data_IF_634252055004
#
_entry.id   IF_634252055004
#
_cell.length_a   1.000
_cell.length_b   1.000
_cell.length_c   1.000
_cell.angle_alpha   90.00
_cell.angle_beta   90.00
_cell.angle_gamma   90.00
#
_symmetry.space_group_name_H-M   'P 1'
#
loop_
_entity.id
_entity.type
_entity.pdbx_description
1 polymer ?
#
# COMPACT_ATOMS: atom_id res chain seq x y z
N UNK A 1 -7.74 71.02 35.30
CA UNK A 1 -6.83 69.71 35.56
C UNK A 1 -7.38 68.75 36.76
N UNK A 2 -7.05 67.07 36.43
CA UNK A 2 -7.30 66.18 37.47
C UNK A 2 -8.26 66.10 38.53
N UNK A 3 -9.06 65.34 38.71
CA UNK A 3 -8.82 64.03 38.58
C UNK A 3 -10.03 63.47 38.36
N UNK A 4 -9.53 62.53 37.33
CA UNK A 4 -10.73 61.39 36.78
C UNK A 4 -10.96 59.64 37.51
N UNK A 5 -11.42 59.10 37.88
CA UNK A 5 -11.30 57.74 37.45
C UNK A 5 -10.90 56.74 38.29
N UNK A 6 -11.18 56.83 40.00
CA UNK A 6 -10.55 56.07 40.82
C UNK A 6 -12.06 55.24 41.86
N UNK A 7 -13.07 55.93 41.96
CA UNK A 7 -14.39 54.92 42.25
C UNK A 7 -14.36 54.04 41.44
N UNK A 8 -14.85 54.23 40.31
CA UNK A 8 -15.90 53.22 39.11
C UNK A 8 -14.78 52.09 38.81
N UNK A 9 -13.12 52.09 38.65
CA UNK A 9 -12.73 51.18 38.87
C UNK A 9 -12.50 49.85 40.16
N UNK A 10 -12.77 50.34 41.19
CA UNK A 10 -12.42 50.24 42.46
C UNK A 10 -13.66 49.21 42.61
N UNK A 11 -14.61 50.10 41.98
CA UNK A 11 -16.16 49.14 42.26
C UNK A 11 -16.29 47.84 41.30
N UNK A 12 -16.02 47.80 39.92
CA UNK A 12 -16.08 46.91 39.12
C UNK A 12 -14.81 46.22 39.27
N UNK A 13 -13.65 46.01 40.06
CA UNK A 13 -13.13 45.33 40.28
C UNK A 13 -13.39 44.29 41.59
N UNK A 14 -13.90 44.75 42.39
CA UNK A 14 -14.51 44.59 44.13
C UNK A 14 -15.89 43.50 43.25
N UNK A 15 -16.69 43.82 42.53
CA UNK A 15 -17.95 43.56 41.63
C UNK A 15 -17.43 42.36 41.17
N UNK A 16 -16.55 41.98 39.99
CA UNK A 16 -16.16 40.76 39.73
C UNK A 16 -15.34 39.87 40.09
N UNK A 17 -14.58 39.98 41.36
CA UNK A 17 -13.80 39.39 42.01
C UNK A 17 -14.98 38.76 43.20
N UNK A 18 -15.82 39.29 43.74
CA UNK A 18 -17.13 38.66 44.69
C UNK A 18 -17.58 37.71 43.44
N UNK A 19 -18.46 38.63 42.30
CA UNK A 19 -19.12 37.82 41.33
C UNK A 19 -18.51 36.43 40.95
N UNK A 20 -17.17 36.48 40.91
CA UNK A 20 -16.59 34.91 40.77
C UNK A 20 -15.97 34.19 41.71
N UNK A 21 -16.28 34.54 42.78
CA UNK A 21 -16.21 33.81 44.44
C UNK A 21 -17.88 33.60 44.50
N UNK A 22 -18.98 34.25 44.37
CA UNK A 22 -19.85 33.51 44.42
C UNK A 22 -20.79 32.63 43.43
N UNK A 23 -20.01 32.64 42.02
CA UNK A 23 -20.46 31.96 40.89
C UNK A 23 -19.13 30.64 41.42
N UNK A 24 -18.56 30.58 41.89
CA UNK A 24 -17.72 29.24 42.40
C UNK A 24 -17.90 28.57 43.71
N UNK A 25 -19.02 29.60 44.79
CA UNK A 25 -19.46 28.50 45.85
C UNK A 25 -20.92 28.65 46.06
N UNK A 26 -21.71 29.16 45.02
CA UNK A 26 -23.14 28.69 44.12
C UNK A 26 -22.76 27.12 43.90
N UNK A 27 -23.47 26.14 44.87
CA UNK A 27 -23.79 24.67 44.38
C UNK A 27 -24.51 24.62 43.32
N UNK A 28 -23.75 25.04 42.32
CA UNK A 28 -23.90 24.55 40.95
C UNK A 28 -24.60 23.21 40.61
N UNK A 29 -25.38 22.32 40.86
CA UNK A 29 -26.05 20.93 40.26
C UNK A 29 -25.82 20.75 38.92
N UNK A 30 -24.97 21.58 38.65
CA UNK A 30 -25.04 21.66 36.84
C UNK A 30 -23.35 21.09 36.91
N UNK A 31 -23.20 20.12 36.12
CA UNK A 31 -21.91 18.79 35.74
C UNK A 31 -21.25 20.13 35.03
N UNK A 32 -20.09 20.87 35.28
CA UNK A 32 -18.84 20.58 34.66
C UNK A 32 -18.90 19.94 33.71
N UNK A 33 -18.94 19.52 31.91
CA UNK A 33 -18.19 19.29 31.40
C UNK A 33 -17.01 19.14 30.83
N UNK A 34 -16.61 18.48 31.46
CA UNK A 34 -14.73 17.94 31.30
C UNK A 34 -14.73 18.13 29.54
N UNK A 35 -14.24 19.15 28.75
CA UNK A 35 -13.49 18.81 27.73
C UNK A 35 -12.72 18.04 27.42
N UNK A 36 -13.45 16.54 27.25
CA UNK A 36 -13.21 15.56 26.79
C UNK A 36 -11.94 16.06 25.06
N UNK A 37 -10.81 16.45 25.63
CA UNK A 37 -9.74 15.69 24.82
C UNK A 37 -9.81 14.28 24.69
N UNK A 38 -10.87 14.07 23.88
CA UNK A 38 -10.57 12.46 23.18
C UNK A 38 -9.37 12.61 22.09
N UNK A 39 -7.93 12.67 22.50
CA UNK A 39 -7.42 11.79 21.45
C UNK A 39 -7.66 10.92 21.28
N UNK A 40 -8.07 10.89 20.10
CA UNK A 40 -8.77 9.32 19.53
C UNK A 40 -7.14 8.49 19.58
N UNK A 41 -7.08 7.70 20.43
CA UNK A 41 -5.87 6.32 20.20
C UNK A 41 -6.34 5.73 18.66
N UNK A 42 -5.78 6.10 17.66
CA UNK A 42 -5.66 5.51 16.24
C UNK A 42 -5.77 3.57 16.93
N UNK A 43 -6.86 2.96 17.57
CA UNK A 43 -6.19 1.70 17.95
C UNK A 43 -6.00 1.30 16.48
N UNK A 44 -4.88 0.70 16.18
CA UNK A 44 -4.20 0.43 15.00
C UNK A 44 -5.02 -1.28 14.82
N UNK A 45 -6.10 -1.79 14.33
CA UNK A 45 -6.35 -3.06 14.45
C UNK A 45 -5.92 -3.60 13.25
N UNK A 46 -5.53 -5.09 13.59
CA UNK A 46 -5.09 -6.02 12.45
C UNK A 46 -6.46 -6.80 12.24
N UNK A 47 -6.48 -6.91 10.67
CA UNK A 47 -7.59 -7.42 9.79
C UNK A 47 -6.74 -8.67 9.78
N UNK A 48 -7.75 -9.56 9.87
CA UNK A 48 -7.33 -11.25 9.07
C UNK A 48 -8.73 -11.36 8.37
N UNK A 49 -8.27 -11.56 6.95
CA UNK A 49 -8.94 -12.31 6.02
C UNK A 49 -8.37 -13.12 5.37
N UNK A 50 -9.74 -14.21 4.65
CA UNK A 50 -9.24 -14.74 3.33
C UNK A 50 -8.63 -14.37 2.22
N UNK A 51 -9.65 -12.86 1.73
CA UNK A 51 -9.43 -12.31 0.63
C UNK A 51 -9.85 -11.15 1.17
N UNK A 52 -9.18 -9.92 0.19
CA UNK A 52 -9.63 -8.70 0.39
C UNK A 52 -9.86 -8.15 -1.36
N UNK A 53 -10.78 -7.77 -1.17
CA UNK A 53 -11.25 -7.23 -2.76
C UNK A 53 -11.89 -6.01 -3.17
N UNK A 54 -11.04 -5.29 -3.70
CA UNK A 54 -11.43 -3.73 -4.20
C UNK A 54 -12.38 -3.63 -5.44
N UNK A 55 -13.60 -3.35 -5.11
CA UNK A 55 -14.90 -3.50 -5.99
C UNK A 55 -15.42 -2.06 -6.56
N UNK A 56 -15.49 -1.95 -8.00
CA UNK A 56 -15.81 -0.33 -8.16
C UNK A 56 -17.34 -0.41 -8.45
N UNK A 57 -17.71 0.69 -8.46
CA UNK A 57 -18.98 1.08 -8.13
C UNK A 57 -20.42 0.56 -9.21
N UNK A 58 -19.90 -0.14 -9.91
CA UNK A 58 -20.54 -1.35 -11.05
C UNK A 58 -20.89 -3.02 -9.96
N UNK A 59 -19.51 -2.90 -9.01
CA UNK A 59 -19.45 -3.77 -7.77
C UNK A 59 -18.30 -5.48 -9.00
N UNK A 60 -17.61 -4.67 -9.58
CA UNK A 60 -16.40 -5.37 -10.38
C UNK A 60 -15.58 -5.55 -9.83
N UNK A 61 -14.72 -6.67 -9.21
CA UNK A 61 -13.32 -6.32 -8.78
C UNK A 61 -12.55 -6.24 -9.68
N UNK A 62 -11.68 -4.85 -9.09
CA UNK A 62 -10.42 -4.52 -9.50
C UNK A 62 -9.04 -4.39 -9.05
N UNK A 63 -9.05 -5.37 -7.65
CA UNK A 63 -7.86 -6.32 -6.99
C UNK A 63 -8.22 -6.94 -6.23
N UNK A 64 -7.45 -7.73 -5.96
CA UNK A 64 -7.88 -9.01 -5.18
C UNK A 64 -6.54 -9.55 -4.51
N UNK A 65 -6.12 -8.95 -2.95
CA UNK A 65 -5.32 -10.23 -2.50
C UNK A 65 -5.83 -11.19 -1.94
N UNK A 66 -5.52 -12.18 -2.43
CA UNK A 66 -5.94 -13.63 -1.89
C UNK A 66 -5.01 -14.62 -1.95
N UNK A 67 -5.52 -16.20 -1.96
CA UNK A 67 -4.62 -17.15 -1.76
C UNK A 67 -4.64 -17.98 -4.13
N UNK A 68 -4.26 -17.77 -4.44
CA UNK A 68 -4.28 -18.28 -5.94
C UNK A 68 -4.23 -19.69 -6.23
N UNK A 69 -4.81 -20.56 -6.70
CA UNK A 69 -5.89 -22.00 -6.64
C UNK A 69 -4.88 -23.12 -5.96
N UNK A 70 -3.40 -22.96 -5.80
CA UNK A 70 -2.22 -23.58 -5.11
C UNK A 70 -2.03 -23.54 -4.00
N UNK A 71 -2.66 -22.30 -3.84
CA UNK A 71 -2.64 -21.79 -2.16
C UNK A 71 -1.40 -20.68 -2.01
N UNK A 72 -1.13 -20.18 -2.93
CA UNK A 72 0.35 -19.04 -3.49
C UNK A 72 -0.69 -17.78 -3.46
N UNK A 73 0.21 -17.23 -2.25
CA UNK A 73 -0.42 -15.36 -1.97
C UNK A 73 -0.09 -14.49 -3.33
N UNK A 74 -1.52 -14.04 -3.46
CA UNK A 74 -1.03 -13.13 -4.89
C UNK A 74 -1.83 -11.97 -4.31
N UNK A 75 -1.32 -11.02 -5.09
CA UNK A 75 -2.22 -9.71 -5.21
C UNK A 75 -2.61 -9.21 -6.88
N UNK A 76 -3.49 -9.46 -7.41
CA UNK A 76 -4.14 -9.54 -8.63
C UNK A 76 -4.75 -7.98 -9.07
N UNK A 77 -4.49 -7.30 -9.97
CA UNK A 77 -4.84 -6.12 -10.41
C UNK A 77 -6.00 -6.31 -12.01
N UNK A 78 -6.91 -6.08 -12.02
CA UNK A 78 -8.27 -6.01 -13.48
C UNK A 78 -8.47 -4.62 -14.30
N UNK A 79 -8.55 -4.69 -14.99
CA UNK A 79 -9.01 -3.66 -15.90
C UNK A 79 -10.76 -3.76 -15.90
N UNK A 80 -11.41 -2.69 -16.51
CA UNK A 80 -12.66 -2.53 -16.57
C UNK A 80 -13.22 -3.71 -17.12
N UNK A 81 -12.46 -4.62 -18.33
CA UNK A 81 -12.96 -5.86 -18.58
C UNK A 81 -13.11 -7.12 -17.80
N UNK A 82 -12.41 -6.59 -16.83
CA UNK A 82 -11.94 -7.42 -16.15
C UNK A 82 -10.75 -8.83 -15.99
N UNK A 83 -10.30 -8.05 -16.83
CA UNK A 83 -8.91 -8.75 -17.51
C UNK A 83 -7.91 -8.85 -16.60
N UNK A 84 -6.80 -9.91 -16.35
CA UNK A 84 -5.86 -9.32 -15.01
C UNK A 84 -4.80 -8.62 -16.06
N UNK A 85 -4.11 -7.35 -15.10
CA UNK A 85 -3.46 -7.00 -15.97
C UNK A 85 -2.35 -6.86 -14.81
N UNK A 86 -1.83 -7.44 -13.74
CA UNK A 86 -0.89 -7.59 -13.26
C UNK A 86 -0.88 -8.49 -11.86
N UNK A 87 -0.09 -8.90 -11.75
CA UNK A 87 0.17 -10.14 -10.63
C UNK A 87 1.14 -9.92 -10.07
N UNK A 88 1.38 -9.55 -8.42
CA UNK A 88 2.44 -9.72 -7.90
C UNK A 88 2.49 -10.91 -6.70
N UNK A 89 3.00 -11.72 -6.49
CA UNK A 89 2.31 -13.14 -5.71
C UNK A 89 4.00 -13.49 -5.17
N UNK A 90 4.15 -14.99 -5.04
CA UNK A 90 5.06 -15.89 -4.76
C UNK A 90 4.72 -17.17 -5.48
N UNK A 91 5.79 -17.95 -5.98
CA UNK A 91 5.80 -19.07 -6.99
C UNK A 91 5.10 -20.72 -5.52
N UNK A 92 4.67 -21.31 -6.23
CA UNK A 92 4.01 -22.54 -5.02
C UNK A 92 5.46 -22.63 -4.91
N UNK A 93 5.18 -23.38 -3.54
CA UNK A 93 6.20 -24.25 -2.61
C UNK A 93 6.85 -25.30 -3.48
N UNK A 94 6.50 -26.01 -4.81
CA UNK A 94 7.19 -26.75 -5.18
C UNK A 94 8.20 -26.10 -6.32
N UNK A 95 7.66 -24.89 -6.38
CA UNK A 95 8.94 -23.86 -7.12
C UNK A 95 9.73 -22.65 -6.10
N UNK A 96 9.97 -23.13 -4.99
CA UNK A 96 10.70 -22.51 -3.94
C UNK A 96 10.11 -21.16 -3.54
N UNK A 97 8.52 -20.79 -3.63
CA UNK A 97 8.35 -19.83 -3.03
C UNK A 97 8.75 -18.29 -3.89
N UNK A 98 9.54 -18.55 -4.88
CA UNK A 98 10.68 -17.24 -5.44
C UNK A 98 9.35 -16.18 -5.24
N UNK A 99 9.22 -14.66 -5.30
CA UNK A 99 8.45 -13.70 -5.57
C UNK A 99 8.63 -13.12 -7.36
N UNK A 100 7.28 -12.89 -7.65
CA UNK A 100 7.31 -12.52 -9.05
C UNK A 100 6.27 -11.02 -9.14
N UNK A 101 6.65 -10.20 -10.20
CA UNK A 101 5.73 -9.69 -10.68
C UNK A 101 5.55 -9.71 -12.21
N UNK A 102 4.50 -10.36 -12.74
CA UNK A 102 3.68 -10.34 -14.06
C UNK A 102 2.93 -8.92 -14.85
N UNK A 103 3.23 -8.79 -15.89
CA UNK A 103 2.51 -7.82 -16.71
C UNK A 103 1.95 -8.30 -17.35
N UNK A 104 0.49 -8.56 -17.76
CA UNK A 104 0.15 -8.93 -18.75
C UNK A 104 -0.96 -8.11 -19.50
N UNK A 105 -0.79 -8.25 -21.15
CA UNK A 105 -1.38 -7.13 -22.07
C UNK A 105 -2.93 -7.62 -22.03
N UNK A 106 -3.36 -6.84 -23.32
CA UNK A 106 -4.92 -7.02 -23.13
C UNK A 106 -5.42 -8.65 -23.97
N UNK A 107 -4.81 -9.44 -24.03
CA UNK A 107 -4.54 -10.96 -24.99
C UNK A 107 -4.54 -11.67 -23.88
N UNK A 108 -4.42 -11.05 -22.92
CA UNK A 108 -3.47 -12.09 -21.46
C UNK A 108 -2.39 -12.73 -21.83
N UNK A 109 -1.46 -12.05 -22.69
CA UNK A 109 -0.29 -12.88 -22.30
C UNK A 109 0.71 -12.13 -21.49
N UNK A 110 1.40 -12.79 -20.99
CA UNK A 110 2.56 -11.93 -20.18
C UNK A 110 3.37 -11.28 -21.19
N UNK A 111 3.67 -10.03 -20.49
CA UNK A 111 4.51 -8.73 -21.47
C UNK A 111 5.66 -8.55 -20.76
N UNK A 112 5.81 -8.37 -19.46
CA UNK A 112 6.51 -8.47 -18.86
C UNK A 112 7.13 -9.86 -17.22
N UNK A 113 8.01 -10.00 -16.78
CA UNK A 113 8.13 -10.83 -15.73
C UNK A 113 9.05 -10.60 -14.92
N UNK A 114 9.45 -9.85 -13.71
CA UNK A 114 10.27 -9.71 -13.06
C UNK A 114 10.51 -10.86 -11.67
N UNK A 115 11.01 -11.64 -11.55
CA UNK A 115 11.04 -12.69 -10.80
C UNK A 115 12.30 -12.86 -10.11
N UNK A 116 12.66 -14.06 -9.04
CA UNK A 116 13.64 -14.65 -8.79
C UNK A 116 13.61 -16.13 -9.59
N UNK A 117 15.01 -16.22 -10.09
CA UNK A 117 15.06 -17.94 -10.52
C UNK A 117 16.03 -18.81 -10.11
N UNK A 118 16.40 -20.19 -10.16
CA UNK A 118 16.76 -20.71 -9.82
C UNK A 118 17.81 -21.22 -8.25
N UNK A 119 18.54 -21.90 -8.23
CA UNK A 119 19.02 -22.66 -6.77
C UNK A 119 19.53 -21.25 -6.03
N UNK A 120 20.16 -20.32 -6.47
CA UNK A 120 21.04 -18.87 -5.89
C UNK A 120 19.39 -17.86 -6.02
N UNK A 121 18.14 -17.31 -6.19
CA UNK A 121 17.37 -16.93 -6.62
C UNK A 121 17.89 -16.16 -6.80
N UNK A 122 18.41 -16.06 -8.27
CA UNK A 122 18.85 -14.75 -9.35
C UNK A 122 17.78 -13.94 -10.00
N UNK A 123 17.73 -13.20 -9.86
CA UNK A 123 16.87 -11.98 -10.27
C UNK A 123 17.12 -11.59 -12.25
N UNK A 124 15.81 -11.90 -12.62
CA UNK A 124 15.76 -11.99 -14.01
C UNK A 124 14.57 -10.77 -13.98
N UNK A 125 14.43 -10.04 -15.24
CA UNK A 125 13.61 -9.81 -16.65
C UNK A 125 13.45 -10.40 -17.44
N UNK A 126 12.37 -10.84 -17.50
CA UNK A 126 11.79 -11.67 -19.39
C UNK A 126 10.91 -10.16 -19.85
N UNK A 127 11.43 -9.54 -20.70
CA UNK A 127 10.01 -8.88 -21.98
C UNK A 127 9.77 -9.77 -23.03
N UNK A 128 8.35 -9.68 -23.13
CA UNK A 128 7.64 -10.31 -23.94
C UNK A 128 6.86 -9.74 -24.98
N UNK A 129 6.83 -10.26 -25.85
CA UNK A 129 5.82 -9.57 -26.81
C UNK A 129 5.10 -10.64 -27.80
N UNK A 130 3.55 -10.18 -27.39
CA UNK A 130 2.84 -11.36 -27.72
C UNK A 130 2.75 -13.03 -27.29
N UNK A 131 3.40 -13.18 -26.02
CA UNK A 131 3.52 -14.09 -24.92
C UNK A 131 5.14 -14.78 -25.45
N UNK A 132 5.76 -14.39 -26.08
CA UNK A 132 6.98 -14.76 -26.66
C UNK A 132 8.25 -13.84 -25.91
N UNK A 133 9.50 -14.44 -25.46
CA UNK A 133 10.50 -13.83 -24.92
C UNK A 133 11.25 -13.24 -25.83
N UNK A 134 11.32 -11.85 -25.56
CA UNK A 134 12.44 -10.87 -26.46
C UNK A 134 13.46 -10.20 -25.92
N UNK A 135 13.91 -10.21 -24.90
CA UNK A 135 14.72 -10.16 -23.92
C UNK A 135 14.67 -10.55 -22.88
N UNK A 136 16.30 -11.35 -22.35
CA UNK A 136 16.00 -11.20 -20.97
C UNK A 136 17.13 -10.70 -20.24
N UNK A 137 17.49 -9.95 -18.89
CA UNK A 137 18.80 -9.81 -18.16
C UNK A 137 18.15 -10.22 -17.24
N UNK A 138 19.39 -10.10 -16.81
CA UNK A 138 19.56 -10.45 -14.73
C UNK A 138 21.10 -11.06 -14.87
N UNK A 139 20.87 -11.92 -13.59
CA UNK A 139 22.05 -12.88 -13.26
C UNK A 139 22.04 -14.07 -13.33
N UNK A 140 23.21 -15.08 -14.20
CA UNK A 140 22.87 -16.40 -14.48
C UNK A 140 22.72 -17.47 -13.15
N UNK A 141 22.00 -18.02 -13.36
CA UNK A 141 21.55 -19.12 -12.11
C UNK A 141 22.35 -19.83 -11.64
N UNK A 142 23.57 -20.17 -12.54
CA UNK A 142 24.24 -21.20 -11.75
C UNK A 142 26.11 -20.21 -11.78
N UNK A 143 26.37 -19.09 -12.41
CA UNK A 143 27.41 -18.22 -11.87
C UNK A 143 27.49 -16.86 -10.93
N UNK A 144 25.90 -16.85 -11.36
CA UNK A 144 25.24 -15.24 -10.56
C UNK A 144 26.37 -14.06 -11.51
N UNK A 145 26.67 -14.25 -12.68
CA UNK A 145 27.21 -13.09 -13.68
C UNK A 145 26.02 -12.74 -14.22
N UNK A 146 26.13 -11.38 -14.48
CA UNK A 146 25.45 -10.66 -15.09
C UNK A 146 25.69 -11.14 -16.88
N UNK A 147 23.94 -11.00 -17.34
CA UNK A 147 24.02 -11.37 -18.67
C UNK A 147 22.87 -10.09 -19.45
N UNK A 148 22.46 -10.10 -20.85
CA UNK A 148 21.28 -9.60 -21.53
C UNK A 148 21.63 -10.48 -23.14
N UNK A 149 20.32 -11.06 -22.89
CA UNK A 149 20.32 -12.06 -24.35
C UNK A 149 18.63 -11.06 -25.14
N UNK A 150 19.08 -11.33 -26.40
CA UNK A 150 17.98 -10.90 -26.95
C UNK A 150 17.12 -12.11 -27.91
N UNK A 151 16.77 -12.22 -28.01
CA UNK A 151 15.44 -13.47 -28.78
C UNK A 151 14.99 -12.74 -30.43
N UNK A 152 15.20 -13.68 -31.00
CA UNK A 152 15.27 -13.17 -33.01
C UNK A 152 13.54 -13.93 -32.72
N UNK A 153 12.57 -13.56 -33.90
CA UNK A 153 11.48 -13.86 -34.17
C UNK A 153 11.42 -15.65 -34.32
N UNK A 154 12.38 -16.13 -34.90
CA UNK A 154 12.98 -17.31 -35.28
C UNK A 154 13.37 -18.60 -34.10
N UNK A 155 13.71 -17.28 -32.88
CA UNK A 155 13.87 -18.51 -31.64
C UNK A 155 15.00 -18.01 -30.92
N UNK A 156 16.07 -17.66 -32.43
CA UNK A 156 17.46 -17.57 -32.04
C UNK A 156 17.99 -16.71 -30.90
N UNK A 157 18.90 -16.75 -29.99
CA UNK A 157 19.23 -16.40 -28.67
C UNK A 157 20.83 -15.54 -29.57
N UNK A 158 20.57 -13.82 -29.45
CA UNK A 158 21.75 -13.19 -29.53
C UNK A 158 22.19 -12.67 -28.19
N UNK A 159 23.10 -13.10 -27.46
CA UNK A 159 24.12 -12.77 -26.16
C UNK A 159 24.44 -11.25 -26.43
N UNK A 160 23.97 -10.47 -25.71
CA UNK A 160 24.50 -8.76 -26.76
C UNK A 160 25.53 -8.40 -25.18
N UNK A 161 25.73 -9.66 -23.62
CA UNK A 161 26.82 -9.25 -22.73
C UNK A 161 26.28 -10.60 -21.84
N UNK A 162 27.18 -10.90 -21.57
CA UNK A 162 27.44 -12.18 -20.71
C UNK A 162 27.37 -13.49 -21.17
N UNK A 163 27.04 -14.16 -20.11
CA UNK A 163 26.71 -15.46 -21.05
C UNK A 163 24.65 -16.25 -19.99
N UNK A 164 23.77 -15.96 -21.05
CA UNK A 164 22.51 -16.47 -20.47
C UNK A 164 22.32 -18.05 -19.94
#
# INVERSE_FOLDING_TARGET
>A
MKNANVTGILVAFLGGIVGAYVLVHMDHGGTALPAASAAATLQQSIVTARDVRLVDASGKVRAELTLAGDGDPALFFFDREGRNRMVLGLYSPAEGEFPFVVLNDTKQHAAGIFRLFGAHETPVVVLKSEGQDRSIYGLNPSSTDPFIVNIAPDGKKNNVFGNY
#
